data_IF_863006446144
#
_entry.id   IF_863006446144
#
_cell.length_a   1.000
_cell.length_b   1.000
_cell.length_c   1.000
_cell.angle_alpha   90.00
_cell.angle_beta   90.00
_cell.angle_gamma   90.00
#
_symmetry.space_group_name_H-M   'P 1'
#
loop_
_entity.id
_entity.type
_entity.pdbx_description
1 polymer ?
#
# COMPACT_ATOMS: atom_id res chain seq x y z
N UNK A 1 -25.54 6.76 -4.18
CA UNK A 1 -26.73 7.64 -2.71
C UNK A 1 -25.34 8.75 -2.22
N UNK A 2 -26.47 9.92 -2.60
CA UNK A 2 -25.43 11.20 -2.11
C UNK A 2 -25.59 11.43 -0.52
N UNK A 3 -24.69 10.81 -0.11
CA UNK A 3 -25.02 11.08 1.64
C UNK A 3 -24.31 12.39 1.82
N UNK A 4 -25.94 12.95 2.48
CA UNK A 4 -25.75 14.51 2.98
C UNK A 4 -25.05 14.79 3.97
N UNK A 5 -24.24 15.52 4.41
CA UNK A 5 -23.38 16.10 5.49
C UNK A 5 -24.37 16.66 6.61
N UNK A 6 -24.61 16.01 6.89
CA UNK A 6 -25.84 16.03 8.29
C UNK A 6 -25.29 16.92 9.59
N UNK A 7 -24.92 18.23 9.85
CA UNK A 7 -23.92 18.09 10.73
C UNK A 7 -24.58 17.66 12.40
N UNK A 8 -25.42 17.21 12.68
CA UNK A 8 -26.02 16.06 13.60
C UNK A 8 -25.32 14.93 13.73
N UNK A 9 -24.70 14.10 12.53
CA UNK A 9 -23.96 13.01 12.15
C UNK A 9 -22.38 13.13 11.93
N UNK A 10 -22.19 14.49 11.42
CA UNK A 10 -20.93 14.84 10.93
C UNK A 10 -20.26 15.76 11.21
N UNK A 11 -19.02 15.87 11.82
CA UNK A 11 -18.41 16.52 12.90
C UNK A 11 -16.89 16.85 12.09
N UNK A 12 -16.79 17.90 11.89
CA UNK A 12 -15.57 18.57 11.63
C UNK A 12 -14.22 18.63 12.85
N UNK A 13 -13.24 17.93 12.90
CA UNK A 13 -12.21 18.56 13.79
C UNK A 13 -11.29 19.07 13.28
N UNK A 14 -11.03 20.34 13.38
CA UNK A 14 -9.96 21.00 12.42
C UNK A 14 -9.31 22.51 13.86
N UNK A 15 -9.50 22.07 14.86
CA UNK A 15 -8.82 22.40 16.12
C UNK A 15 -8.62 21.41 17.53
N UNK A 16 -8.09 21.78 18.06
CA UNK A 16 -8.21 21.29 19.49
C UNK A 16 -8.65 20.71 20.56
N UNK A 17 -9.59 21.64 20.45
CA UNK A 17 -11.13 21.55 21.61
C UNK A 17 -12.28 20.50 20.67
N UNK A 18 -12.21 20.85 19.32
CA UNK A 18 -13.09 19.58 18.63
C UNK A 18 -12.67 18.60 18.56
N UNK A 19 -11.46 17.88 18.68
CA UNK A 19 -10.43 17.27 18.90
C UNK A 19 -10.27 16.28 19.73
N UNK A 20 -10.47 17.39 21.22
CA UNK A 20 -11.17 16.25 22.57
C UNK A 20 -11.93 15.77 22.69
N UNK A 21 -12.89 16.65 22.18
CA UNK A 21 -14.55 16.18 22.42
C UNK A 21 -14.81 14.89 21.07
N UNK A 22 -13.60 14.91 20.12
CA UNK A 22 -13.92 13.34 19.42
C UNK A 22 -13.36 12.64 19.96
N UNK A 23 -12.15 12.93 20.30
CA UNK A 23 -11.36 11.86 21.47
C UNK A 23 -12.06 11.24 22.76
N UNK A 24 -12.92 11.57 23.06
CA UNK A 24 -13.82 11.52 24.22
C UNK A 24 -14.90 10.68 23.83
N UNK A 25 -15.51 10.86 22.46
CA UNK A 25 -16.22 9.89 22.58
C UNK A 25 -16.20 8.71 22.15
N UNK A 26 -15.15 8.64 21.40
CA UNK A 26 -14.24 7.85 21.02
C UNK A 26 -13.67 6.83 21.41
N UNK A 27 -13.25 7.17 22.38
CA UNK A 27 -13.11 6.45 23.82
C UNK A 27 -13.85 5.56 24.41
N UNK A 28 -14.79 5.65 24.09
CA UNK A 28 -16.45 5.53 24.63
C UNK A 28 -16.88 4.08 23.59
N UNK A 29 -16.76 4.21 22.68
CA UNK A 29 -17.22 3.19 21.10
C UNK A 29 -16.52 1.86 21.69
N UNK A 30 -16.84 0.80 21.09
CA UNK A 30 -16.57 -0.64 20.99
C UNK A 30 -15.29 -0.65 19.49
N UNK A 31 -15.93 -0.13 18.34
CA UNK A 31 -15.34 0.13 16.96
C UNK A 31 -15.43 1.40 16.72
N UNK A 32 -14.45 1.33 15.45
CA UNK A 32 -14.08 2.72 14.76
C UNK A 32 -13.73 1.84 13.29
N UNK A 33 -14.30 2.51 12.76
CA UNK A 33 -13.97 2.33 11.38
C UNK A 33 -13.14 3.76 10.77
N UNK A 34 -11.58 3.39 9.79
CA UNK A 34 -11.10 4.56 9.52
C UNK A 34 -10.75 4.20 8.56
N UNK A 35 -10.88 5.26 7.71
CA UNK A 35 -9.84 5.91 6.40
C UNK A 35 -8.58 6.69 6.59
N UNK A 36 -8.14 6.93 5.30
CA UNK A 36 -7.28 8.25 5.64
C UNK A 36 -6.82 8.76 3.94
N UNK A 37 -6.90 10.13 3.73
CA UNK A 37 -6.36 10.85 2.65
C UNK A 37 -4.95 11.35 2.21
N UNK A 38 -4.14 11.22 1.63
CA UNK A 38 -2.71 11.69 1.25
C UNK A 38 -3.07 13.05 0.17
N UNK A 39 -1.74 13.50 -0.18
CA UNK A 39 -1.54 14.64 -1.09
C UNK A 39 -0.03 13.80 -2.39
N UNK A 40 -0.01 12.38 -1.87
CA UNK A 40 1.33 11.94 -2.78
C UNK A 40 0.91 12.13 -4.30
N UNK A 41 -0.15 12.34 -4.55
CA UNK A 41 0.30 12.77 -6.36
C UNK A 41 0.21 14.09 -6.75
N UNK A 42 0.38 14.92 -4.89
CA UNK A 42 0.42 16.22 -5.43
C UNK A 42 2.01 17.05 -5.02
N UNK A 43 2.52 16.12 -4.05
CA UNK A 43 4.28 16.67 -3.44
C UNK A 43 5.27 15.49 -3.73
N UNK A 44 6.15 16.18 -3.51
CA UNK A 44 7.59 15.01 -2.85
C UNK A 44 7.36 14.67 -1.68
N UNK A 45 7.39 15.29 -0.81
CA UNK A 45 6.93 14.51 0.59
C UNK A 45 5.89 14.60 1.12
N UNK A 46 4.86 13.43 1.21
CA UNK A 46 3.49 12.97 1.18
C UNK A 46 3.17 13.10 2.62
N UNK A 47 1.98 13.26 2.54
CA UNK A 47 1.75 13.42 3.79
C UNK A 47 -0.06 12.82 4.25
N UNK A 48 -0.38 12.55 4.92
CA UNK A 48 -2.06 12.27 5.48
C UNK A 48 -2.26 13.68 5.56
N UNK A 49 -3.46 13.99 5.07
CA UNK A 49 -4.44 14.99 4.89
C UNK A 49 -5.80 15.13 5.49
N UNK A 50 -5.54 13.69 5.67
CA UNK A 50 -7.39 13.72 5.94
C UNK A 50 -7.15 12.12 7.23
N UNK A 51 -7.91 12.55 8.14
CA UNK A 51 -8.23 11.41 8.50
C UNK A 51 -9.68 10.98 9.01
N UNK A 52 -10.73 10.04 8.37
CA UNK A 52 -11.99 9.90 8.76
C UNK A 52 -12.12 8.85 9.97
N UNK A 53 -13.02 9.21 10.08
CA UNK A 53 -13.48 8.00 11.76
C UNK A 53 -14.94 8.20 11.53
N UNK A 54 -15.77 6.70 11.73
CA UNK A 54 -16.96 6.56 12.01
C UNK A 54 -17.37 5.22 13.23
N UNK A 55 -17.97 6.35 13.63
CA UNK A 55 -18.06 5.34 15.28
C UNK A 55 -19.45 5.62 15.64
N UNK A 56 -20.45 4.47 16.12
CA UNK A 56 -21.62 4.43 16.78
C UNK A 56 -22.46 5.55 15.96
N UNK A 57 -22.71 5.34 14.80
CA UNK A 57 -23.40 6.88 13.79
C UNK A 57 -23.36 7.73 13.85
N UNK A 58 -21.81 8.27 13.79
CA UNK A 58 -21.38 9.68 14.19
C UNK A 58 -20.00 9.50 12.76
N UNK A 59 -19.76 10.52 12.30
CA UNK A 59 -18.57 10.41 11.42
C UNK A 59 -17.66 12.01 12.08
N UNK A 60 -16.27 11.81 12.05
CA UNK A 60 -15.08 12.91 12.48
C UNK A 60 -14.84 12.98 11.01
N UNK A 61 -14.60 13.92 10.86
CA UNK A 61 -13.76 14.04 9.22
C UNK A 61 -12.51 14.98 10.34
N UNK A 62 -11.23 14.26 10.59
CA UNK A 62 -9.99 15.19 11.44
C UNK A 62 -9.11 15.63 10.23
N UNK A 63 -8.86 16.95 10.49
CA UNK A 63 -7.78 17.75 9.84
C UNK A 63 -6.19 17.85 10.25
N UNK A 64 -5.52 17.10 10.12
CA UNK A 64 -4.04 17.06 10.44
C UNK A 64 -3.30 18.25 10.39
N UNK A 65 -3.82 18.85 8.99
CA UNK A 65 -2.72 20.43 8.68
C UNK A 65 -3.47 21.58 9.44
N UNK A 66 -4.44 21.43 10.31
CA UNK A 66 -5.37 22.60 10.90
C UNK A 66 -4.95 22.58 12.48
N UNK A 67 -5.68 20.87 12.78
CA UNK A 67 -6.00 20.44 14.31
C UNK A 67 -4.77 20.50 15.02
N UNK A 68 -3.14 20.26 14.54
CA UNK A 68 -1.86 20.59 15.55
C UNK A 68 -1.66 18.96 15.80
N UNK A 69 -1.40 18.71 17.18
CA UNK A 69 -0.75 17.41 17.88
C UNK A 69 -2.39 16.38 17.95
N UNK A 70 -1.67 15.50 17.27
CA UNK A 70 -2.42 14.19 17.48
C UNK A 70 -2.11 12.92 18.11
N UNK A 71 -1.32 13.03 18.85
CA UNK A 71 -0.92 12.44 19.52
C UNK A 71 -1.70 11.50 20.58
N UNK A 72 -2.83 11.69 21.21
CA UNK A 72 -4.10 11.25 21.83
C UNK A 72 -4.33 10.52 20.74
N UNK A 73 -4.90 10.80 19.36
CA UNK A 73 -5.69 9.53 18.66
C UNK A 73 -4.68 8.13 19.42
N UNK A 74 -3.68 7.77 19.52
CA UNK A 74 -2.66 6.71 19.44
C UNK A 74 -3.44 5.90 20.81
N UNK A 75 -4.24 6.68 21.46
CA UNK A 75 -4.85 5.66 22.62
C UNK A 75 -6.27 5.21 21.88
N UNK A 76 -6.54 5.47 21.07
CA UNK A 76 -7.97 4.57 20.70
C UNK A 76 -6.86 3.95 19.45
N UNK A 77 -5.84 4.15 18.87
CA UNK A 77 -5.44 3.32 17.56
C UNK A 77 -4.52 1.84 18.26
N UNK A 78 -4.17 2.37 19.39
CA UNK A 78 -3.41 1.24 20.59
C UNK A 78 -4.46 0.35 21.23
N UNK A 79 -5.01 1.07 21.60
CA UNK A 79 -6.35 0.34 22.20
C UNK A 79 -6.76 -1.29 21.67
N UNK A 80 -6.21 -2.40 22.42
CA UNK A 80 -7.01 -3.29 22.61
C UNK A 80 -8.26 -3.92 22.76
N UNK A 81 -8.98 -3.00 23.27
CA UNK A 81 -10.85 -3.09 23.52
C UNK A 81 -11.08 -2.40 22.44
N UNK A 82 -10.64 -1.71 21.55
CA UNK A 82 -11.52 -0.81 20.50
C UNK A 82 -10.83 -1.48 19.21
N UNK A 83 -12.08 -2.46 18.55
CA UNK A 83 -11.79 -2.45 17.17
C UNK A 83 -11.56 -1.64 16.13
N UNK A 84 -10.57 -1.78 15.41
CA UNK A 84 -10.75 -0.49 14.36
C UNK A 84 -10.78 -1.40 12.93
N UNK A 85 -11.37 -0.59 12.60
CA UNK A 85 -12.22 -1.33 11.15
C UNK A 85 -11.65 -0.55 9.82
N UNK A 86 -10.98 -1.21 8.90
CA UNK A 86 -10.12 -0.45 7.40
C UNK A 86 -10.36 -1.09 6.37
N UNK A 87 -10.21 -0.45 5.40
CA UNK A 87 -10.57 -1.20 4.22
C UNK A 87 -9.12 -1.27 3.52
N UNK A 88 -8.39 -2.26 3.09
CA UNK A 88 -7.42 -2.14 2.53
C UNK A 88 -6.17 -1.55 3.23
N UNK A 89 -6.04 -1.45 4.49
CA UNK A 89 -5.47 -0.63 5.69
C UNK A 89 -3.96 -0.60 5.45
N UNK A 90 -3.28 -1.64 4.70
CA UNK A 90 -1.88 -1.38 4.78
C UNK A 90 -0.94 0.05 4.65
N UNK A 91 -1.44 0.95 3.51
CA UNK A 91 -0.74 1.75 3.02
C UNK A 91 -0.98 2.71 4.39
N UNK A 92 -2.35 3.13 4.82
CA UNK A 92 -2.84 3.69 5.68
C UNK A 92 -2.12 3.50 7.11
N UNK A 93 -2.05 2.81 7.27
CA UNK A 93 -1.43 2.23 8.95
C UNK A 93 0.39 2.73 8.75
N UNK A 94 1.08 1.91 7.44
CA UNK A 94 2.57 2.52 6.84
C UNK A 94 2.59 4.11 7.40
N UNK A 95 1.59 5.07 6.50
CA UNK A 95 1.61 6.28 6.67
C UNK A 95 1.15 6.98 8.33
N UNK A 96 0.24 6.34 8.84
CA UNK A 96 -0.24 7.10 10.04
C UNK A 96 1.13 6.71 10.96
N UNK A 97 1.88 5.74 11.16
CA UNK A 97 2.95 5.46 11.65
C UNK A 97 4.03 6.34 11.50
N UNK A 98 4.71 6.48 9.83
CA UNK A 98 5.34 7.71 9.33
C UNK A 98 4.93 9.21 9.93
N UNK A 99 3.90 9.61 9.92
CA UNK A 99 3.80 10.90 10.07
C UNK A 99 3.14 10.99 11.49
N UNK A 100 2.93 10.01 12.33
CA UNK A 100 2.43 10.53 14.29
C UNK A 100 2.79 9.94 14.69
N UNK A 101 3.55 8.39 14.04
CA UNK A 101 4.30 7.44 15.41
C UNK A 101 3.08 6.69 15.76
N UNK A 102 1.87 6.47 15.41
CA UNK A 102 0.68 5.89 15.70
C UNK A 102 1.17 3.95 15.75
N UNK A 103 0.95 3.48 16.96
CA UNK A 103 0.60 2.17 17.00
C UNK A 103 -0.81 1.38 16.90
N UNK A 104 -0.69 -0.08 16.28
CA UNK A 104 -2.13 -0.49 15.56
C UNK A 104 -2.37 -1.68 16.95
N UNK A 105 -3.21 -1.78 17.63
CA UNK A 105 -4.18 -3.68 18.32
C UNK A 105 -5.30 -3.63 17.14
N UNK A 106 -5.79 -5.14 17.49
CA UNK A 106 -7.14 -4.96 17.25
C UNK A 106 -7.83 -4.27 16.47
N UNK A 107 -7.40 -5.17 15.11
CA UNK A 107 -7.72 -4.67 13.65
C UNK A 107 -8.72 -5.45 12.93
N UNK A 108 -9.40 -5.08 12.02
CA UNK A 108 -10.20 -5.65 10.81
C UNK A 108 -10.22 -5.01 9.86
N UNK A 109 -9.81 -6.34 8.75
CA UNK A 109 -9.27 -5.33 7.62
C UNK A 109 -10.66 -6.40 6.54
N UNK A 110 -11.83 -5.65 6.00
CA UNK A 110 -12.51 -5.44 4.94
C UNK A 110 -12.09 -6.52 3.77
N UNK A 111 -10.97 -5.74 2.98
CA UNK A 111 -10.31 -6.16 2.10
C UNK A 111 -10.01 -7.90 2.30
N UNK A 112 -9.46 -7.90 2.98
CA UNK A 112 -8.61 -9.15 3.27
C UNK A 112 -9.47 -10.26 3.91
N UNK A 113 -10.78 -9.77 4.65
CA UNK A 113 -11.84 -10.69 4.82
C UNK A 113 -12.49 -10.91 3.39
N UNK A 114 -12.88 -10.35 2.72
CA UNK A 114 -13.60 -10.56 1.17
C UNK A 114 -12.49 -11.36 0.77
N UNK A 115 -11.26 -11.45 0.51
CA UNK A 115 -10.06 -11.87 -0.37
C UNK A 115 -10.01 -13.77 0.27
N UNK A 116 -9.77 -13.39 1.85
CA UNK A 116 -10.60 -14.86 2.00
C UNK A 116 -11.53 -15.28 1.90
N UNK A 117 -12.51 -15.13 1.67
CA UNK A 117 -13.71 -15.03 1.34
C UNK A 117 -13.98 -15.82 0.22
N UNK A 118 -12.40 -15.66 -0.69
CA UNK A 118 -12.76 -16.08 -2.16
C UNK A 118 -13.20 -15.08 -2.98
N UNK A 119 -13.77 -13.70 -2.14
CA UNK A 119 -14.64 -12.78 -3.57
C UNK A 119 -14.03 -12.37 -4.51
N UNK A 120 -14.38 -12.10 -5.83
CA UNK A 120 -13.70 -11.72 -6.72
C UNK A 120 -13.24 -10.33 -7.36
N UNK A 121 -14.51 -9.56 -6.63
CA UNK A 121 -13.82 -8.43 -6.24
C UNK A 121 -14.37 -8.14 -5.13
N UNK A 122 -12.75 -7.34 -4.51
CA UNK A 122 -12.79 -6.33 -3.54
C UNK A 122 -12.05 -5.40 -2.87
N UNK A 123 -12.28 -4.46 -3.95
CA UNK A 123 -12.21 -2.96 -3.38
C UNK A 123 -13.91 -2.97 -3.08
N UNK A 124 -13.73 -1.61 -1.85
CA UNK A 124 -15.24 -1.28 -1.48
C UNK A 124 -15.69 -0.94 -2.23
N UNK A 125 -16.43 -0.37 -3.18
CA UNK A 125 -17.39 0.19 -3.69
C UNK A 125 -17.89 -1.29 -4.75
N UNK A 126 -17.39 -2.12 -4.96
CA UNK A 126 -17.64 -3.43 -5.50
C UNK A 126 -18.36 -4.09 -4.58
N UNK A 127 -17.66 -3.88 -3.28
CA UNK A 127 -18.15 -4.82 -2.24
C UNK A 127 -19.39 -4.45 -1.61
N UNK A 128 -19.24 -2.84 -1.56
CA UNK A 128 -21.02 -2.22 -1.12
C UNK A 128 -22.00 -2.18 -2.04
N UNK A 129 -21.44 -2.31 -2.92
CA UNK A 129 -22.56 -2.27 -4.11
C UNK A 129 -22.83 -3.93 -4.64
N UNK A 130 -22.13 -4.93 -4.33
CA UNK A 130 -23.00 -6.16 -4.46
C UNK A 130 -23.29 -6.81 -2.98
N UNK A 131 -22.86 -6.12 -1.71
CA UNK A 131 -24.00 -6.34 -0.73
C UNK A 131 -25.07 -6.08 -0.47
N UNK A 132 -24.84 -4.18 -0.38
CA UNK A 132 -25.97 -3.53 0.15
C UNK A 132 -26.58 -2.47 -1.05
N UNK A 133 -26.24 -2.93 -2.58
CA UNK A 133 -27.04 -2.01 -3.71
C UNK A 133 -26.19 -0.48 -3.54
N UNK A 134 -25.08 -0.25 -2.55
CA UNK A 134 -24.63 0.88 -2.14
C UNK A 134 -23.64 1.35 -2.88
N UNK A 135 -23.86 2.81 -4.06
CA UNK A 135 -22.60 2.67 -5.09
C UNK A 135 -21.69 4.21 -4.60
N UNK A 136 -20.26 4.04 -4.21
CA UNK A 136 -19.97 4.86 -4.42
C UNK A 136 -19.66 5.78 -5.43
N UNK A 137 -19.16 6.86 -4.97
CA UNK A 137 -18.87 8.00 -5.62
C UNK A 137 -17.19 7.89 -5.99
N UNK A 138 -16.38 7.37 -7.16
CA UNK A 138 -15.10 7.81 -7.06
C UNK A 138 -14.01 8.83 -7.96
N UNK A 139 -14.72 9.84 -8.05
CA UNK A 139 -14.43 11.11 -8.51
C UNK A 139 -13.22 11.91 -7.52
N UNK A 140 -13.45 11.85 -6.30
CA UNK A 140 -12.44 12.40 -5.00
C UNK A 140 -11.17 11.55 -4.88
N UNK A 141 -11.05 10.01 -5.30
CA UNK A 141 -9.90 9.11 -4.96
C UNK A 141 -8.84 9.77 -5.59
N UNK A 142 -8.42 10.69 -6.43
CA UNK A 142 -7.15 11.24 -6.51
C UNK A 142 -6.99 13.10 -6.76
N UNK A 143 -8.03 13.51 -5.94
CA UNK A 143 -7.94 14.60 -5.53
C UNK A 143 -6.91 15.50 -4.90
N UNK A 144 -6.43 16.28 -4.87
CA UNK A 144 -5.62 17.07 -3.66
C UNK A 144 -5.31 17.38 -2.46
N UNK A 145 -6.21 16.36 -1.77
CA UNK A 145 -6.44 16.37 -0.14
C UNK A 145 -5.65 17.54 0.72
N UNK A 146 -4.16 17.72 -0.02
CA UNK A 146 -3.40 18.96 0.63
C UNK A 146 -4.12 20.09 1.14
N UNK A 147 -5.24 20.54 -0.27
CA UNK A 147 -5.42 22.15 -0.36
C UNK A 147 -6.76 22.12 0.66
N UNK A 148 -7.11 23.86 0.56
CA UNK A 148 -7.67 23.97 2.16
C UNK A 148 -8.02 25.38 1.49
N UNK A 149 -10.09 25.51 1.29
CA UNK A 149 -10.59 24.79 2.20
C UNK A 149 -11.32 23.80 1.29
N UNK A 150 -11.44 22.62 2.05
CA UNK A 150 -11.84 20.99 1.55
C UNK A 150 -13.64 21.70 0.44
N UNK A 151 -12.99 21.16 -0.61
CA UNK A 151 -14.84 21.70 -0.96
C UNK A 151 -16.06 20.50 0.00
N UNK A 152 -17.11 20.67 -0.67
CA UNK A 152 -18.72 20.11 0.45
C UNK A 152 -18.43 18.59 -0.21
N UNK A 153 -18.21 18.16 -1.64
CA UNK A 153 -18.15 17.23 -2.00
C UNK A 153 -16.79 16.50 -1.34
N UNK A 154 -15.53 17.11 -1.63
CA UNK A 154 -14.74 16.11 -0.99
C UNK A 154 -14.78 15.44 0.84
N UNK A 155 -15.37 16.55 1.29
CA UNK A 155 -16.15 15.74 2.72
C UNK A 155 -17.02 15.26 2.54
N UNK A 156 -17.54 15.06 1.58
CA UNK A 156 -18.89 14.05 1.47
C UNK A 156 -18.20 12.33 1.02
N UNK A 157 -17.60 12.69 0.21
CA UNK A 157 -16.72 11.72 -0.55
C UNK A 157 -15.90 10.78 0.77
N UNK A 158 -14.85 11.37 1.54
CA UNK A 158 -14.21 11.07 2.36
C UNK A 158 -15.11 10.40 3.92
N UNK A 159 -16.83 11.12 4.09
CA UNK A 159 -17.30 10.51 5.16
C UNK A 159 -17.95 8.99 4.52
N UNK A 160 -18.09 9.13 2.82
CA UNK A 160 -18.74 7.75 2.77
C UNK A 160 -17.62 6.27 2.69
N UNK A 161 -16.38 6.67 3.26
CA UNK A 161 -15.41 5.39 2.98
C UNK A 161 -15.06 4.87 4.10
N UNK A 162 -16.04 5.79 5.20
CA UNK A 162 -16.05 4.84 6.61
C UNK A 162 -17.22 4.38 7.26
N UNK A 163 -18.34 4.71 6.88
CA UNK A 163 -19.72 4.76 7.05
C UNK A 163 -20.33 3.68 7.30
N UNK A 164 -19.76 2.58 6.14
CA UNK A 164 -20.41 1.72 6.26
C UNK A 164 -19.66 0.06 6.46
N UNK A 165 -18.26 0.52 6.93
CA UNK A 165 -17.59 -0.22 7.25
C UNK A 165 -17.58 -1.39 8.30
N UNK A 166 -18.61 -0.69 9.50
CA UNK A 166 -19.09 -1.41 10.65
C UNK A 166 -19.89 -2.66 9.96
N UNK A 167 -20.74 -2.37 9.20
CA UNK A 167 -22.21 -3.01 8.30
C UNK A 167 -21.15 -4.29 7.55
N UNK A 168 -20.46 -3.86 6.91
CA UNK A 168 -19.56 -4.90 5.87
C UNK A 168 -18.73 -5.45 7.41
N UNK A 169 -17.83 -5.09 7.74
CA UNK A 169 -18.06 -6.17 8.88
C UNK A 169 -18.45 -7.43 9.32
N UNK A 170 -19.52 -6.91 9.80
CA UNK A 170 -20.41 -7.71 10.53
C UNK A 170 -20.69 -8.77 9.85
N UNK A 171 -20.83 -8.65 8.30
CA UNK A 171 -21.33 -9.48 7.29
C UNK A 171 -19.77 -10.30 6.76
N UNK A 172 -19.18 -9.82 6.74
CA UNK A 172 -18.02 -10.59 6.38
C UNK A 172 -17.30 -11.31 7.40
N UNK A 173 -17.32 -10.98 9.04
CA UNK A 173 -17.11 -11.85 10.00
C UNK A 173 -18.23 -12.70 10.25
N UNK A 174 -19.38 -13.22 10.06
CA UNK A 174 -19.95 -14.00 10.07
C UNK A 174 -20.02 -15.43 9.06
N UNK A 175 -19.99 -14.76 7.80
CA UNK A 175 -19.30 -15.63 6.63
C UNK A 175 -17.83 -16.49 7.13
N UNK A 176 -16.63 -15.53 7.43
CA UNK A 176 -15.31 -16.16 7.99
C UNK A 176 -15.85 -17.20 8.79
N UNK A 177 -16.25 -16.92 10.14
CA UNK A 177 -17.22 -18.08 10.43
C UNK A 177 -17.65 -18.77 10.46
N UNK A 178 -18.46 -18.97 9.77
CA UNK A 178 -19.20 -20.05 9.19
C UNK A 178 -18.50 -21.21 8.17
N UNK A 179 -17.04 -20.68 7.36
CA UNK A 179 -16.37 -20.94 6.68
C UNK A 179 -15.31 -21.71 7.59
N UNK A 180 -15.06 -21.50 9.15
CA UNK A 180 -14.48 -21.16 9.98
C UNK A 180 -12.76 -21.30 9.40
N UNK A 181 -12.59 -19.67 9.03
CA UNK A 181 -11.38 -19.00 8.48
C UNK A 181 -10.92 -17.75 9.41
N UNK A 182 -11.79 -17.68 10.35
CA UNK A 182 -11.68 -16.65 11.21
C UNK A 182 -10.38 -16.27 11.97
N UNK A 183 -10.34 -17.60 12.07
CA UNK A 183 -8.82 -17.47 13.01
C UNK A 183 -7.07 -17.01 11.65
N UNK A 184 -7.72 -17.79 10.45
CA UNK A 184 -6.29 -17.29 9.33
C UNK A 184 -6.86 -16.04 9.16
N UNK A 185 -7.88 -15.04 9.36
CA UNK A 185 -8.43 -13.77 9.07
C UNK A 185 -7.43 -12.84 9.74
N UNK A 186 -7.55 -13.06 11.24
CA UNK A 186 -6.98 -12.60 12.63
C UNK A 186 -5.36 -12.89 12.27
N UNK A 187 -4.51 -14.03 12.24
CA UNK A 187 -3.36 -13.94 11.82
C UNK A 187 -3.01 -12.48 11.13
N UNK A 188 -3.39 -12.80 9.57
CA UNK A 188 -3.21 -11.52 8.87
C UNK A 188 -3.75 -9.91 9.29
N UNK A 189 -5.01 -9.65 10.15
CA UNK A 189 -4.74 -8.52 10.44
C UNK A 189 -3.78 -8.00 11.92
N UNK A 190 -3.59 -9.04 12.51
CA UNK A 190 -2.43 -8.66 13.41
C UNK A 190 -0.88 -8.49 13.05
N UNK A 191 -1.05 -9.04 11.61
CA UNK A 191 0.16 -8.85 10.81
C UNK A 191 0.41 -7.73 10.27
N UNK A 192 -0.65 -6.71 9.81
CA UNK A 192 -0.86 -5.34 9.56
C UNK A 192 -0.78 -4.69 10.86
N UNK A 193 -1.00 -4.95 11.86
CA UNK A 193 -0.68 -4.28 12.94
C UNK A 193 0.81 -4.04 13.12
N UNK A 194 1.63 -4.73 12.81
CA UNK A 194 2.84 -4.79 12.69
C UNK A 194 3.98 -4.40 11.59
N UNK A 195 3.25 -4.17 10.64
CA UNK A 195 3.82 -3.10 9.70
C UNK A 195 5.17 -2.33 9.88
N UNK A 196 5.93 -2.12 9.11
CA UNK A 196 6.81 -0.76 9.44
C UNK A 196 6.15 0.40 8.70
N UNK A 197 6.69 1.48 9.35
CA UNK A 197 6.22 2.80 8.60
C UNK A 197 6.39 2.57 6.96
N UNK A 198 6.02 3.93 6.35
CA UNK A 198 6.58 4.22 4.89
C UNK A 198 7.63 4.87 5.27
N UNK A 199 8.88 4.90 4.25
CA UNK A 199 10.32 5.44 4.07
C UNK A 199 9.09 7.10 4.37
N UNK A 200 10.06 7.87 5.22
CA UNK A 200 10.41 9.40 5.22
C UNK A 200 10.96 10.05 4.26
N UNK A 201 11.09 9.52 3.64
CA UNK A 201 11.96 9.86 1.82
C UNK A 201 11.82 9.33 0.90
N UNK A 202 11.21 9.86 -0.34
CA UNK A 202 10.64 9.04 -1.71
C UNK A 202 12.22 8.24 -2.16
N UNK A 203 12.19 6.92 -2.19
CA UNK A 203 12.88 6.55 -2.72
C UNK A 203 14.13 7.10 -3.72
N UNK A 204 15.27 6.35 -3.73
CA UNK A 204 16.34 6.65 -4.72
C UNK A 204 15.83 6.40 -6.28
N UNK A 205 16.11 6.73 -6.68
CA UNK A 205 15.52 6.33 -8.55
C UNK A 205 16.80 5.77 -9.20
N UNK A 206 16.93 4.14 -9.03
CA UNK A 206 17.85 3.60 -9.95
C UNK A 206 17.45 3.20 -11.17
N UNK A 207 18.57 3.15 -11.91
CA UNK A 207 18.01 2.69 -14.13
C UNK A 207 17.12 1.13 -13.72
N UNK A 208 17.69 0.42 -12.72
CA UNK A 208 17.12 -0.90 -12.59
C UNK A 208 15.80 -0.91 -12.13
N UNK A 209 15.53 -0.01 -11.32
CA UNK A 209 13.96 0.13 -10.63
C UNK A 209 13.10 0.56 -11.99
N UNK A 210 13.73 1.23 -13.04
CA UNK A 210 12.42 1.41 -14.12
C UNK A 210 12.48 0.56 -15.23
N UNK A 211 10.80 0.43 -15.33
CA UNK A 211 10.65 -0.54 -16.46
C UNK A 211 11.02 -0.21 -17.65
N UNK A 212 11.75 -1.58 -17.88
CA UNK A 212 12.82 -1.71 -19.34
C UNK A 212 14.08 -1.08 -19.17
N UNK A 213 14.74 -0.68 -18.07
CA UNK A 213 15.56 -0.20 -17.79
C UNK A 213 16.66 -1.52 -17.64
N UNK A 214 16.64 -2.65 -17.20
CA UNK A 214 17.41 -4.49 -17.31
C UNK A 214 17.53 -4.08 -18.87
N UNK A 215 17.18 -3.59 -20.18
CA UNK A 215 17.63 -4.38 -21.02
C UNK A 215 18.12 -3.47 -22.25
N UNK A 216 18.54 -2.53 -21.40
CA UNK A 216 19.33 -1.62 -21.85
C UNK A 216 20.87 -1.54 -22.50
N UNK A 217 21.53 -1.35 -23.27
CA UNK A 217 22.96 -1.63 -22.81
C UNK A 217 23.40 -0.56 -22.11
N UNK A 218 24.66 -0.69 -21.06
CA UNK A 218 25.41 -0.12 -20.08
C UNK A 218 25.40 1.74 -21.06
N UNK A 219 26.05 2.19 -21.34
CA UNK A 219 25.77 3.15 -22.07
C UNK A 219 24.26 4.24 -21.85
N UNK A 220 23.40 3.23 -22.19
CA UNK A 220 22.03 3.71 -21.88
C UNK A 220 21.22 3.65 -20.52
N UNK A 221 22.31 2.68 -19.87
CA UNK A 221 21.81 2.26 -18.32
C UNK A 221 22.67 3.55 -17.77
N UNK A 222 23.79 4.06 -18.01
CA UNK A 222 24.45 5.37 -17.69
C UNK A 222 23.36 6.28 -17.89
N UNK A 223 22.77 6.73 -19.20
CA UNK A 223 21.99 7.81 -19.42
C UNK A 223 20.80 8.09 -18.20
N UNK A 224 19.98 6.68 -18.48
CA UNK A 224 18.77 6.59 -17.71
C UNK A 224 19.18 7.11 -16.07
N UNK A 225 19.93 6.57 -15.33
CA UNK A 225 20.06 6.71 -14.06
C UNK A 225 20.72 8.46 -13.97
N UNK A 226 21.65 8.70 -15.12
CA UNK A 226 21.65 10.48 -14.95
C UNK A 226 20.49 10.99 -14.74
N UNK A 227 19.20 10.79 -15.64
CA UNK A 227 18.29 11.17 -15.84
C UNK A 227 17.25 10.97 -14.38
N UNK A 228 17.67 10.18 -13.71
CA UNK A 228 16.67 9.07 -13.00
C UNK A 228 17.37 10.51 -11.56
N UNK A 229 18.82 10.66 -11.58
CA UNK A 229 19.06 11.44 -10.31
C UNK A 229 18.60 12.97 -10.50
N UNK A 230 18.50 13.54 -12.20
CA UNK A 230 18.64 14.71 -12.13
C UNK A 230 16.61 14.97 -12.39
N UNK A 231 15.88 13.96 -12.05
CA UNK A 231 14.27 13.98 -11.47
C UNK A 231 13.93 13.84 -10.17
N UNK A 232 14.97 13.16 -9.50
CA UNK A 232 14.34 13.45 -8.24
C UNK A 232 15.26 14.53 -7.41
N UNK A 233 16.05 15.27 -7.98
CA UNK A 233 17.02 16.30 -7.78
C UNK A 233 15.67 18.01 -7.82
N UNK A 234 15.21 17.53 -9.38
CA UNK A 234 14.63 18.46 -9.00
C UNK A 234 12.69 18.11 -8.61
N UNK A 235 12.19 17.14 -8.56
CA UNK A 235 10.73 16.39 -7.89
C UNK A 235 11.26 17.35 -6.34
N UNK A 236 11.85 16.94 -5.72
CA UNK A 236 12.32 17.64 -3.95
C UNK A 236 12.78 19.31 -4.16
N UNK A 237 13.02 19.87 -4.90
CA UNK A 237 13.43 21.35 -5.51
C UNK A 237 12.09 21.84 -5.62
N UNK A 238 10.97 21.17 -6.24
CA UNK A 238 9.89 22.32 -6.64
C UNK A 238 8.78 21.54 -5.46
N UNK A 239 9.02 20.34 -4.64
CA UNK A 239 8.15 19.83 -3.88
C UNK A 239 6.88 19.27 -4.91
N UNK A 240 7.53 18.75 -5.86
CA UNK A 240 6.66 17.58 -6.95
C UNK A 240 6.30 15.91 -6.90
N UNK A 241 5.72 15.31 -7.54
CA UNK A 241 5.85 13.82 -7.39
C UNK A 241 7.07 13.91 -8.60
N UNK A 242 8.06 12.68 -8.60
CA UNK A 242 8.84 12.48 -9.81
C UNK A 242 8.32 12.32 -10.95
N UNK A 243 7.20 11.70 -11.11
CA UNK A 243 6.41 11.23 -12.51
C UNK A 243 5.89 13.00 -12.79
N UNK A 244 5.65 13.93 -12.83
CA UNK A 244 5.15 15.21 -12.66
C UNK A 244 6.37 16.02 -13.23
N UNK A 245 8.01 15.67 -12.95
CA UNK A 245 9.10 16.64 -13.92
C UNK A 245 9.31 15.51 -15.22
N UNK A 246 9.29 14.26 -14.83
CA UNK A 246 9.37 13.15 -16.55
C UNK A 246 8.93 11.62 -15.91
N UNK A 247 8.26 11.01 -16.67
CA UNK A 247 7.89 9.94 -16.42
C UNK A 247 8.96 8.83 -16.48
N UNK A 248 8.33 7.42 -16.39
CA UNK A 248 9.55 6.47 -16.58
C UNK A 248 10.13 6.31 -17.85
N UNK A 249 8.62 6.33 -18.74
CA UNK A 249 8.38 5.96 -20.36
C UNK A 249 9.40 7.32 -20.80
N UNK A 250 8.64 8.50 -20.53
CA UNK A 250 9.92 9.15 -21.38
C UNK A 250 10.89 9.25 -20.50
N UNK A 251 11.90 8.80 -20.07
CA UNK A 251 12.91 9.00 -19.66
C UNK A 251 14.01 7.34 -20.61
N UNK A 252 12.78 6.63 -20.52
CA UNK A 252 13.41 5.47 -21.61
C UNK A 252 13.04 5.43 -22.80
N UNK A 253 12.30 6.32 -23.57
CA UNK A 253 12.24 6.87 -24.63
C UNK A 253 13.20 7.76 -25.23
N UNK A 254 14.03 8.93 -24.08
CA UNK A 254 14.95 9.97 -24.24
C UNK A 254 16.02 8.85 -24.60
N UNK A 255 16.26 8.02 -23.99
CA UNK A 255 17.31 7.17 -23.49
C UNK A 255 17.53 6.01 -24.96
N UNK A 256 16.64 5.67 -25.30
CA UNK A 256 16.49 4.95 -26.34
C UNK A 256 16.69 5.52 -28.22
N UNK A 257 15.86 6.46 -27.76
CA UNK A 257 15.99 7.62 -28.95
C UNK A 257 17.12 8.56 -29.37
N UNK A 258 17.62 8.37 -27.86
CA UNK A 258 18.74 9.22 -28.24
C UNK A 258 19.16 10.88 -28.76
N UNK A 259 18.36 11.94 -28.56
CA UNK A 259 17.65 12.72 -29.31
C UNK A 259 18.76 13.52 -29.06
N UNK A 260 19.33 14.43 -30.09
CA UNK A 260 20.19 15.28 -30.71
C UNK A 260 19.67 16.90 -30.47
N UNK A 261 18.91 17.23 -30.37
CA UNK A 261 18.33 18.44 -29.92
C UNK A 261 16.79 18.79 -29.73
N UNK A 262 16.48 19.41 -28.93
CA UNK A 262 14.74 19.85 -28.52
C UNK A 262 13.87 19.56 -29.32
N UNK A 263 14.36 20.28 -30.78
CA UNK A 263 13.20 19.29 -31.57
C UNK A 263 13.15 17.92 -31.94
N UNK A 264 14.01 17.33 -31.73
CA UNK A 264 14.04 15.70 -32.05
C UNK A 264 13.32 15.43 -30.20
N UNK A 265 13.45 16.15 -29.17
CA UNK A 265 13.15 15.57 -27.79
C UNK A 265 11.82 15.88 -28.00
N UNK A 266 11.33 16.83 -28.38
CA UNK A 266 9.65 16.92 -28.43
C UNK A 266 8.92 16.05 -28.92
N UNK A 267 9.72 15.52 -29.73
CA UNK A 267 8.58 14.60 -30.96
C UNK A 267 8.63 13.30 -29.55
N UNK A 268 8.98 12.94 -29.04
CA UNK A 268 8.98 11.93 -28.54
C UNK A 268 8.43 11.02 -27.48
N UNK A 269 7.58 10.28 -27.67
CA UNK A 269 6.26 9.96 -26.81
C UNK A 269 6.69 10.25 -25.25
N UNK A 270 5.53 10.79 -24.12
CA UNK A 270 5.36 11.56 -22.95
C UNK A 270 6.56 12.49 -22.64
N UNK A 271 7.56 12.86 -23.94
CA UNK A 271 8.15 14.69 -23.30
C UNK A 271 7.04 15.47 -23.94
N UNK A 272 6.42 16.25 -23.06
CA UNK A 272 5.51 17.20 -23.22
C UNK A 272 6.79 18.58 -23.53
N UNK A 273 5.78 19.77 -24.28
CA UNK A 273 6.77 20.56 -24.65
C UNK A 273 6.95 21.46 -23.59
N UNK A 274 6.18 21.46 -22.54
CA UNK A 274 6.45 22.31 -20.79
C UNK A 274 7.93 21.76 -20.25
N UNK A 275 7.75 20.36 -20.52
CA UNK A 275 9.85 19.67 -20.15
C UNK A 275 10.14 20.24 -21.33
N UNK A 276 10.23 20.17 -22.24
CA UNK A 276 11.32 20.42 -23.35
C UNK A 276 11.93 22.10 -22.90
N UNK A 277 10.72 23.25 -23.24
CA UNK A 277 11.20 24.26 -22.51
C UNK A 277 11.71 24.61 -21.57
N UNK A 278 11.52 23.89 -19.92
CA UNK A 278 12.20 23.94 -18.68
C UNK A 278 13.55 23.17 -18.84
N UNK A 279 13.40 22.15 -19.47
CA UNK A 279 14.52 20.82 -19.14
C UNK A 279 15.46 20.58 -20.36
N UNK A 280 14.77 20.99 -21.34
CA UNK A 280 15.69 20.24 -22.80
C UNK A 280 16.70 20.18 -22.86
N UNK A 281 17.61 21.52 -22.64
CA UNK A 281 19.01 21.36 -22.84
C UNK A 281 19.67 20.66 -21.83
N UNK A 282 19.02 20.39 -20.75
CA UNK A 282 19.62 19.94 -19.62
C UNK A 282 19.41 18.34 -19.50
N UNK A 283 18.82 17.96 -20.42
CA UNK A 283 17.88 16.37 -20.26
C UNK A 283 18.74 16.06 -21.56
N UNK A 284 19.09 16.60 -22.48
CA UNK A 284 20.08 16.22 -24.04
C UNK A 284 21.73 16.23 -23.32
N UNK A 285 22.44 17.11 -22.65
CA UNK A 285 23.30 17.71 -21.69
C UNK A 285 23.91 15.80 -20.70
N UNK A 286 22.86 15.71 -19.70
CA UNK A 286 22.73 14.70 -18.94
C UNK A 286 23.03 12.98 -19.89
N UNK A 287 21.96 12.81 -21.24
CA UNK A 287 21.63 11.94 -21.77
C UNK A 287 22.91 11.96 -22.46
N UNK A 288 23.65 13.04 -22.96
CA UNK A 288 25.30 12.66 -23.80
C UNK A 288 26.24 12.29 -22.93
N UNK A 289 26.25 13.02 -21.90
CA UNK A 289 27.52 12.87 -20.70
C UNK A 289 27.24 11.38 -20.07
N UNK A 290 26.26 11.34 -19.39
CA UNK A 290 26.39 9.75 -18.73
C UNK A 290 26.45 8.94 -19.49
N UNK A 291 25.93 8.47 -20.79
CA UNK A 291 26.46 7.54 -21.85
C UNK A 291 27.81 6.84 -21.78
N UNK A 292 28.67 8.20 -21.41
CA UNK A 292 30.02 8.41 -20.85
C UNK A 292 30.87 7.72 -19.76
N UNK A 293 29.78 7.61 -19.02
CA UNK A 293 30.21 7.78 -17.42
C UNK A 293 31.28 5.96 -17.36
N UNK A 294 31.97 5.64 -16.76
CA UNK A 294 32.17 4.64 -16.69
C UNK A 294 31.85 3.41 -15.65
N UNK A 295 31.02 4.39 -14.67
CA UNK A 295 30.84 3.48 -13.17
C UNK A 295 29.59 4.61 -12.90
N UNK A 296 28.64 3.38 -12.73
CA UNK A 296 27.09 4.06 -12.20
C UNK A 296 26.29 2.95 -11.53
N UNK A 297 25.99 3.53 -10.75
CA UNK A 297 25.27 2.04 -9.16
C UNK A 297 24.50 0.80 -9.87
N UNK A 298 25.03 -0.18 -9.58
CA UNK A 298 24.23 -1.27 -10.03
C UNK A 298 23.93 -2.24 -9.11
N UNK A 299 22.84 -2.82 -9.47
CA UNK A 299 22.03 -3.49 -8.14
C UNK A 299 23.01 -4.25 -7.99
N UNK A 300 22.35 -4.72 -6.10
CA UNK A 300 23.14 -5.93 -5.78
C UNK A 300 22.83 -7.08 -6.20
N UNK A 301 23.57 -7.90 -7.27
CA UNK A 301 23.72 -9.16 -7.70
C UNK A 301 22.80 -10.19 -6.49
N UNK A 302 21.96 -10.41 -6.72
CA UNK A 302 21.11 -11.82 -5.74
C UNK A 302 21.95 -13.02 -6.12
N UNK A 303 22.87 -13.46 -5.44
CA UNK A 303 23.03 -14.65 -5.92
C UNK A 303 21.95 -15.83 -6.32
N UNK A 304 21.75 -16.60 -7.65
CA UNK A 304 20.92 -17.13 -7.74
C UNK A 304 21.15 -18.54 -6.28
N UNK A 305 19.61 -18.99 -6.29
CA UNK A 305 19.28 -19.65 -4.85
C UNK A 305 20.02 -21.35 -5.27
N UNK A 306 20.09 -21.86 -4.23
CA UNK A 306 20.82 -23.19 -4.59
C UNK A 306 19.46 -23.83 -5.30
N UNK A 307 19.89 -24.83 -6.04
CA UNK A 307 18.54 -25.90 -6.89
C UNK A 307 18.17 -26.44 -5.73
N UNK A 308 18.21 -27.15 -4.49
CA UNK A 308 17.02 -27.06 -3.37
C UNK A 308 16.25 -26.66 -2.93
N UNK A 309 16.24 -25.27 -3.30
CA UNK A 309 16.14 -23.59 -2.32
C UNK A 309 14.98 -23.51 -3.43
N UNK A 310 15.15 -23.76 -5.27
CA UNK A 310 14.27 -23.56 -6.28
C UNK A 310 13.43 -24.35 -6.12
N UNK A 311 13.63 -25.76 -6.25
CA UNK A 311 12.76 -26.88 -6.23
C UNK A 311 11.89 -26.92 -5.02
N UNK A 312 12.34 -26.64 -4.03
CA UNK A 312 11.60 -26.75 -2.43
C UNK A 312 10.01 -25.42 -2.85
N UNK A 313 10.40 -24.33 -3.35
CA UNK A 313 10.03 -22.87 -3.53
C UNK A 313 8.92 -23.68 -4.66
N UNK A 314 9.21 -24.36 -5.66
CA UNK A 314 8.58 -24.64 -6.93
C UNK A 314 7.55 -25.62 -6.19
N UNK A 315 7.73 -26.45 -5.30
CA UNK A 315 6.96 -27.67 -4.52
C UNK A 315 5.86 -27.06 -3.99
N UNK A 316 6.05 -25.67 -2.91
CA UNK A 316 5.70 -25.27 -2.03
C UNK A 316 4.52 -24.71 -3.05
N UNK A 317 5.19 -23.56 -4.04
CA UNK A 317 3.91 -22.68 -4.65
C UNK A 317 3.04 -23.69 -5.46
N UNK A 318 3.42 -24.97 -5.79
CA UNK A 318 2.24 -25.76 -6.42
C UNK A 318 1.33 -26.62 -5.65
N UNK A 319 1.43 -26.69 -4.65
CA UNK A 319 0.72 -27.00 -3.08
C UNK A 319 -0.26 -25.95 -2.78
N UNK A 320 0.84 -24.45 -2.74
CA UNK A 320 -0.20 -23.70 -2.21
C UNK A 320 -1.35 -22.94 -3.54
N UNK A 321 -0.94 -23.34 -4.62
CA UNK A 321 -1.52 -23.04 -5.61
C UNK A 321 -3.33 -23.42 -5.48
N UNK A 322 -2.71 -25.43 -5.53
CA UNK A 322 -4.02 -26.38 -5.64
C UNK A 322 -4.70 -26.62 -4.22
N UNK A 323 -4.22 -26.32 -3.53
CA UNK A 323 -4.76 -26.05 -1.91
C UNK A 323 -5.81 -24.54 -2.26
N UNK A 324 -5.33 -23.56 -2.71
CA UNK A 324 -6.42 -22.31 -2.90
C UNK A 324 -7.69 -22.89 -3.84
N UNK A 325 -7.33 -23.55 -5.16
CA UNK A 325 -8.27 -23.93 -5.78
C UNK A 325 -9.00 -25.15 -5.45
N UNK A 326 -8.86 -25.74 -4.02
CA UNK A 326 -9.99 -26.56 -3.10
C UNK A 326 -10.58 -25.97 -2.33
N UNK A 327 -9.95 -24.58 -1.84
CA UNK A 327 -11.00 -23.71 -0.83
C UNK A 327 -11.51 -22.30 -1.83
N UNK A 328 -11.58 -22.51 -2.61
CA UNK A 328 -12.18 -21.47 -3.57
C UNK A 328 -11.49 -19.96 -3.09
N UNK A 329 -10.02 -19.97 -3.01
CA UNK A 329 -9.46 -18.48 -2.56
C UNK A 329 -8.15 -18.38 -3.11
N UNK A 330 -7.51 -16.50 -3.20
CA UNK A 330 -6.69 -16.67 -3.90
C UNK A 330 -5.23 -17.50 -3.26
N UNK A 331 -4.19 -18.10 -3.39
CA UNK A 331 -3.27 -19.14 -2.79
C UNK A 331 -2.69 -18.14 -1.74
N UNK A 332 -2.14 -16.97 -1.63
CA UNK A 332 -1.49 -16.40 -0.34
C UNK A 332 -2.53 -16.55 0.20
N UNK A 333 -3.50 -16.72 -0.01
CA UNK A 333 -4.40 -17.24 1.23
C UNK A 333 -4.11 -18.00 1.86
N UNK A 334 -3.77 -19.01 1.58
CA UNK A 334 -3.28 -20.42 2.23
C UNK A 334 -1.88 -20.67 2.85
N UNK A 335 -1.02 -19.50 2.30
CA UNK A 335 -0.02 -19.11 2.81
C UNK A 335 1.14 -18.10 2.13
N UNK A 336 1.23 -16.75 2.58
CA UNK A 336 1.85 -15.53 2.43
C UNK A 336 3.20 -15.82 1.58
N UNK A 337 3.37 -14.53 0.86
CA UNK A 337 4.44 -14.99 0.02
C UNK A 337 5.90 -14.81 0.94
N UNK A 338 6.14 -14.42 1.65
CA UNK A 338 6.69 -13.88 2.66
C UNK A 338 7.46 -15.17 3.66
N UNK A 339 6.24 -15.80 4.09
CA UNK A 339 6.84 -16.94 5.03
C UNK A 339 6.86 -18.17 3.83
N UNK A 340 6.27 -18.37 2.21
CA UNK A 340 6.67 -19.52 1.69
C UNK A 340 8.33 -19.44 1.18
N UNK A 341 8.62 -18.25 0.99
CA UNK A 341 9.56 -17.65 0.87
C UNK A 341 10.88 -18.16 1.83
N UNK A 342 10.55 -17.73 3.07
CA UNK A 342 11.48 -17.72 4.02
C UNK A 342 11.18 -19.74 4.48
N UNK A 343 10.31 -20.25 4.32
CA UNK A 343 10.65 -21.47 4.60
C UNK A 343 11.48 -22.32 3.29
N UNK A 344 11.02 -21.80 2.17
CA UNK A 344 12.04 -22.47 0.64
C UNK A 344 13.38 -22.17 1.26
N UNK A 345 14.02 -21.18 1.96
CA UNK A 345 15.12 -20.58 1.97
C UNK A 345 16.09 -21.38 2.94
N UNK A 346 15.04 -21.53 4.61
CA UNK A 346 15.74 -22.01 5.32
C UNK A 346 15.52 -23.92 5.14
N UNK A 347 14.33 -24.15 5.10
CA UNK A 347 14.46 -25.56 4.78
C UNK A 347 14.01 -26.33 6.13
N UNK A 348 13.27 -26.04 6.77
CA UNK A 348 12.50 -27.05 8.06
C UNK A 348 12.94 -28.52 7.95
N UNK A 349 13.45 -29.15 8.87
CA UNK A 349 13.94 -30.74 8.89
C UNK A 349 12.95 -30.89 10.12
N UNK A 350 12.26 -30.49 10.75
CA UNK A 350 11.34 -31.09 11.54
C UNK A 350 10.11 -30.50 12.09
N UNK A 351 9.26 -30.55 12.80
CA UNK A 351 8.22 -29.76 13.06
C UNK A 351 8.26 -28.51 14.13
N UNK A 352 9.30 -28.54 14.82
CA UNK A 352 9.64 -27.65 15.80
C UNK A 352 10.50 -26.42 15.00
N UNK A 353 11.21 -26.70 13.56
CA UNK A 353 11.81 -25.51 12.75
C UNK A 353 10.67 -25.12 12.48
N UNK A 354 9.99 -25.63 11.43
CA UNK A 354 8.67 -25.21 11.09
C UNK A 354 7.79 -23.88 11.69
N UNK A 355 7.47 -24.39 13.14
CA UNK A 355 6.52 -23.84 13.87
C UNK A 355 7.68 -22.63 14.40
N UNK A 356 8.77 -22.29 14.36
CA UNK A 356 9.46 -21.09 14.22
C UNK A 356 9.14 -20.19 13.42
N UNK A 357 9.17 -20.86 12.54
CA UNK A 357 9.31 -19.61 10.81
C UNK A 357 7.49 -19.55 10.74
N UNK A 358 7.09 -20.27 11.31
CA UNK A 358 5.34 -19.85 11.20
C UNK A 358 4.70 -18.95 12.92
N UNK A 359 5.66 -18.88 12.84
CA UNK A 359 5.26 -18.36 14.78
C UNK A 359 4.06 -17.13 14.59
N UNK A 360 4.03 -16.62 13.72
CA UNK A 360 2.90 -15.37 13.38
C UNK A 360 2.27 -15.83 12.46
N UNK A 361 1.79 -17.15 12.28
CA UNK A 361 0.41 -18.18 11.53
C UNK A 361 0.38 -19.39 12.39
N UNK A 362 0.09 -19.30 13.64
CA UNK A 362 -0.30 -20.71 14.54
C UNK A 362 -1.95 -21.31 13.74
N UNK A 363 -2.86 -20.53 13.17
CA UNK A 363 -4.08 -21.60 12.44
C UNK A 363 -3.31 -22.19 11.12
N UNK A 364 -2.52 -21.56 10.48
CA UNK A 364 -2.02 -21.90 9.45
C UNK A 364 -1.46 -22.80 9.56
N UNK A 365 -0.37 -22.97 10.43
CA UNK A 365 0.51 -24.02 11.14
C UNK A 365 -0.14 -24.98 11.30
N UNK A 366 -1.37 -24.84 12.16
CA UNK A 366 -2.22 -26.21 12.69
C UNK A 366 -2.88 -26.80 11.66
N UNK A 367 -3.45 -25.79 10.88
CA UNK A 367 -4.25 -26.48 9.66
C UNK A 367 -3.34 -27.09 8.48
N UNK A 368 -2.00 -26.87 8.41
CA UNK A 368 -1.12 -27.39 6.82
C UNK A 368 0.34 -27.55 7.35
N UNK A 369 0.93 -26.90 8.63
CA UNK A 369 2.15 -27.67 9.03
C UNK A 369 2.67 -29.01 8.44
N UNK A 370 1.80 -30.04 8.99
CA UNK A 370 2.36 -30.96 8.21
C UNK A 370 2.67 -31.46 7.22
N UNK A 371 1.63 -30.26 6.41
CA UNK A 371 1.78 -31.03 4.71
C UNK A 371 3.01 -29.99 4.45
N UNK A 372 3.01 -29.03 4.56
CA UNK A 372 3.85 -28.20 4.68
C UNK A 372 5.49 -28.90 4.86
N UNK A 373 5.41 -29.08 6.08
CA UNK A 373 6.75 -29.88 5.98
C UNK A 373 7.41 -31.33 5.50
N UNK A 374 5.99 -31.87 4.99
CA UNK A 374 6.58 -32.99 4.04
C UNK A 374 6.67 -32.56 3.20
N UNK A 375 6.19 -31.44 2.20
CA UNK A 375 6.74 -30.49 0.84
C UNK A 375 8.25 -30.22 0.79
N UNK A 376 8.49 -29.68 2.46
CA UNK A 376 9.79 -29.27 2.64
C UNK A 376 11.13 -30.12 2.77
N UNK A 377 10.74 -31.51 3.33
CA UNK A 377 11.62 -32.66 3.45
C UNK A 377 11.81 -32.94 2.05
N UNK A 378 10.90 -33.84 1.31
CA UNK A 378 10.96 -34.11 0.09
C UNK A 378 11.64 -33.98 -0.91
N UNK A 379 12.54 -34.23 -1.14
CA UNK A 379 13.77 -33.74 -2.35
C UNK A 379 13.68 -34.69 -3.44
N UNK A 380 13.33 -34.35 -4.06
CA UNK A 380 13.28 -34.98 -5.68
C UNK A 380 14.71 -35.40 -5.99
N UNK A 381 14.85 -36.53 -6.22
CA UNK A 381 15.74 -37.42 -6.93
C UNK A 381 16.18 -36.58 -8.53
#
# INVERSE_FOLDING_TARGET
>A
MNIELDPKTVHIVNDTDSLKDCIEKLRCSKEVAVDTESDSLFVYYEKVCLIQISADGQSYVIDPLETGDLSELNDIFSSPEILKIFHAAEYDLMCLKRDFGFEFENLFDTMIAARMLGRKEIGLGPLLENEFGIHLDKRYQKANWGVRPLSREMLQYAVSDTRFLSQLKEKLSAELKERGMEDMAQEDFERLCRIHPAPSEPHDCFWWKVNGGVDLTPAEQGALQGLCEFREGEAKVRDLPPFKILSNSAMVNIVLENPSNEGTLRRLKGVGSAVVRRYGRTILEINKSWRRKKRIPQPVLQTRPANGILSRRERLKTWRKNMGLEMDVPSDVILPRDVLETIAEVGPRNDAELEILMKDLPARYHRFGKKILEISLNESE
#
